data_IF_086242060026
#
_entry.id   IF_086242060026
#
_cell.length_a   1.000
_cell.length_b   1.000
_cell.length_c   1.000
_cell.angle_alpha   90.00
_cell.angle_beta   90.00
_cell.angle_gamma   90.00
#
_symmetry.space_group_name_H-M   'P 1'
#
loop_
_entity.id
_entity.type
_entity.pdbx_description
1 polymer ?
#
# COMPACT_ATOMS: atom_id res chain seq x y z
N UNK A 1 16.92 3.08 -18.40
CA UNK A 1 16.01 2.11 -17.78
C UNK A 1 16.07 1.80 -16.96
N UNK A 2 14.62 2.25 -16.19
CA UNK A 2 14.32 1.34 -15.14
C UNK A 2 13.88 -0.01 -14.69
N UNK A 3 13.77 -0.32 -13.61
CA UNK A 3 13.11 -1.56 -13.21
C UNK A 3 11.93 -1.60 -12.58
N UNK A 4 10.69 -2.41 -13.86
CA UNK A 4 10.01 -2.53 -13.05
C UNK A 4 9.29 -3.91 -12.18
N UNK A 5 8.61 -3.84 -11.11
CA UNK A 5 8.77 -4.73 -9.76
C UNK A 5 6.77 -4.58 -9.09
N UNK A 6 6.49 -5.99 -9.48
CA UNK A 6 5.47 -6.54 -8.93
C UNK A 6 5.03 -6.30 -7.55
N UNK A 7 3.94 -5.22 -6.76
CA UNK A 7 3.43 -5.01 -5.64
C UNK A 7 2.62 -5.99 -5.29
N UNK A 8 2.37 -6.67 -3.91
CA UNK A 8 1.59 -7.30 -3.53
C UNK A 8 0.64 -6.83 -2.85
N UNK A 9 -0.28 -6.90 -2.43
CA UNK A 9 -1.41 -6.48 -1.23
C UNK A 9 -0.65 -6.20 0.12
N UNK A 10 -0.24 -5.35 0.50
CA UNK A 10 0.81 -5.15 1.81
C UNK A 10 0.59 -4.08 2.17
N UNK A 11 1.16 -3.38 3.36
CA UNK A 11 1.53 -2.95 4.23
C UNK A 11 2.89 -1.92 4.26
N UNK A 12 3.28 -0.70 3.08
CA UNK A 12 4.50 -0.35 2.52
C UNK A 12 4.42 0.62 3.53
N UNK A 13 5.84 1.05 3.81
CA UNK A 13 6.84 1.52 4.70
C UNK A 13 7.35 3.07 4.00
N UNK A 14 7.22 4.22 4.22
CA UNK A 14 7.38 5.28 3.05
C UNK A 14 8.31 6.26 4.00
N UNK A 15 9.49 6.11 3.82
CA UNK A 15 10.23 7.03 4.97
C UNK A 15 10.35 8.77 4.58
N UNK A 16 10.08 9.60 4.88
CA UNK A 16 9.91 10.91 5.00
C UNK A 16 10.78 11.75 6.10
N UNK A 17 11.55 12.05 5.92
CA UNK A 17 12.46 13.20 6.82
C UNK A 17 12.22 12.72 8.10
N UNK A 18 12.64 11.27 8.80
CA UNK A 18 12.86 10.94 10.16
C UNK A 18 11.76 10.48 10.02
N UNK A 19 10.60 10.34 9.80
CA UNK A 19 8.95 9.69 9.70
C UNK A 19 8.76 8.44 9.14
N UNK A 20 7.90 7.75 9.74
CA UNK A 20 7.94 6.69 8.71
C UNK A 20 5.96 6.65 8.37
N UNK A 21 5.54 6.81 7.15
CA UNK A 21 4.54 6.53 7.00
C UNK A 21 4.43 5.11 6.43
N UNK A 22 2.74 4.54 7.04
CA UNK A 22 2.43 3.22 6.56
C UNK A 22 1.85 3.27 5.85
N UNK A 23 1.24 3.11 4.34
CA UNK A 23 0.10 2.82 3.67
C UNK A 23 -0.14 1.41 3.33
N UNK A 24 -1.53 1.30 3.66
CA UNK A 24 -2.04 -0.17 2.95
C UNK A 24 -1.95 0.06 1.33
N UNK A 25 -1.64 -0.91 0.69
CA UNK A 25 -1.45 -1.09 -0.65
C UNK A 25 -2.25 -2.47 -1.55
N UNK A 26 -3.26 -2.15 -1.95
CA UNK A 26 -3.82 -3.10 -2.77
C UNK A 26 -3.50 -3.74 -4.00
N UNK A 27 -1.94 -3.97 -4.12
CA UNK A 27 -1.32 -4.75 -5.33
C UNK A 27 -1.04 -3.56 -6.26
N UNK A 28 0.03 -3.78 -6.96
CA UNK A 28 0.29 -2.83 -8.23
C UNK A 28 1.60 -3.46 -8.97
N UNK A 29 2.46 -1.96 -9.30
CA UNK A 29 3.32 -2.07 -9.77
C UNK A 29 4.43 -0.64 -9.13
N UNK A 30 6.01 -0.84 -8.84
CA UNK A 30 6.22 -0.21 -8.70
C UNK A 30 7.52 0.16 -10.07
N UNK A 31 7.67 1.59 -10.67
CA UNK A 31 8.84 1.51 -11.11
C UNK A 31 9.90 1.97 -10.88
N UNK A 32 11.15 1.62 -10.56
CA UNK A 32 12.61 2.63 -10.23
C UNK A 32 13.49 3.01 -10.78
N UNK A 33 13.51 4.10 -10.97
CA UNK A 33 14.41 4.68 -12.05
C UNK A 33 14.88 6.20 -12.29
N UNK A 34 16.09 6.74 -12.14
CA UNK A 34 16.25 8.02 -12.17
C UNK A 34 15.97 9.02 -10.98
N UNK A 35 16.35 7.92 -9.91
CA UNK A 35 16.31 8.68 -8.09
C UNK A 35 14.56 8.77 -8.26
N UNK A 36 13.46 8.07 -8.78
CA UNK A 36 12.08 8.51 -8.54
C UNK A 36 11.92 6.99 -8.47
N UNK A 37 10.68 6.69 -7.36
CA UNK A 37 9.92 5.91 -7.40
C UNK A 37 8.19 6.14 -7.35
N UNK A 38 7.96 5.27 -8.79
CA UNK A 38 6.87 5.67 -9.76
C UNK A 38 5.82 4.21 -8.90
N UNK A 39 4.61 4.50 -8.33
CA UNK A 39 3.79 3.32 -7.33
C UNK A 39 2.82 3.49 -8.41
N UNK A 40 2.43 2.41 -8.96
CA UNK A 40 0.94 2.29 -9.70
C UNK A 40 0.13 0.99 -8.74
N UNK A 41 -0.67 1.61 -8.45
CA UNK A 41 -1.40 0.46 -7.83
C UNK A 41 -3.18 1.04 -7.61
N UNK A 42 -4.03 -0.11 -7.42
CA UNK A 42 -5.58 -0.48 -7.91
C UNK A 42 -5.67 0.44 -7.03
N UNK A 43 -5.92 0.70 -5.60
CA UNK A 43 -5.92 1.64 -3.95
C UNK A 43 -4.93 1.71 -3.25
N UNK A 44 -4.64 2.70 -2.28
CA UNK A 44 -3.94 3.31 -1.35
C UNK A 44 -4.23 3.65 -0.34
N UNK A 45 -4.46 3.30 0.95
CA UNK A 45 -5.09 3.95 2.06
C UNK A 45 -3.90 3.96 3.08
N UNK A 46 -3.75 5.51 4.14
CA UNK A 46 -3.36 5.41 4.89
C UNK A 46 -3.35 4.81 6.04
N UNK A 47 -2.29 4.15 6.65
CA UNK A 47 -3.04 3.20 7.81
C UNK A 47 -3.69 3.93 9.15
N UNK A 48 -3.18 5.61 8.95
CA UNK A 48 -4.49 5.77 10.00
C UNK A 48 -5.01 6.77 10.12
N UNK A 49 -5.76 6.70 8.37
CA UNK A 49 -7.31 7.14 7.62
C UNK A 49 -7.92 5.72 8.58
N UNK A 50 -7.36 4.47 8.35
CA UNK A 50 -8.21 3.28 8.39
C UNK A 50 -8.81 2.83 9.73
N UNK A 51 -10.02 2.77 9.88
CA UNK A 51 -10.75 2.41 11.03
C UNK A 51 -11.05 0.98 11.33
N UNK A 52 -10.12 0.45 12.25
CA UNK A 52 -9.55 -1.12 12.70
C UNK A 52 -11.07 -2.05 12.52
N UNK A 53 -12.34 -1.14 13.50
CA UNK A 53 -13.34 -1.95 13.64
C UNK A 53 -14.17 -2.20 12.23
N UNK A 54 -14.70 -1.22 11.26
CA UNK A 54 -14.76 -1.15 10.26
C UNK A 54 -13.95 -2.35 9.16
N UNK A 55 -12.47 -2.14 9.12
CA UNK A 55 -11.90 -3.22 8.49
C UNK A 55 -11.74 -4.88 8.66
N UNK A 56 -11.73 -5.11 10.30
CA UNK A 56 -12.36 -5.86 10.91
C UNK A 56 -13.68 -6.79 10.29
N UNK A 57 -14.61 -6.00 10.44
CA UNK A 57 -15.84 -6.25 9.72
C UNK A 57 -16.03 -6.75 8.54
N UNK A 58 -15.65 -5.72 7.60
CA UNK A 58 -15.11 -6.17 6.10
C UNK A 58 -14.82 -7.24 5.89
N UNK A 59 -13.31 -7.56 6.51
CA UNK A 59 -12.98 -8.59 6.54
C UNK A 59 -13.62 -10.19 7.02
N UNK A 60 -14.66 -9.86 7.63
CA UNK A 60 -15.33 -11.04 8.13
C UNK A 60 -16.29 -11.43 7.46
N UNK A 61 -16.93 -10.45 6.94
CA UNK A 61 -17.75 -10.79 5.54
C UNK A 61 -17.27 -10.94 4.27
N UNK A 62 -15.83 -10.54 4.01
CA UNK A 62 -15.70 -10.98 3.10
C UNK A 62 -14.88 -12.49 2.77
N UNK A 63 -14.77 -13.11 3.78
CA UNK A 63 -14.36 -14.38 4.35
C UNK A 63 -15.44 -15.70 4.27
N UNK A 64 -16.76 -14.99 4.82
CA UNK A 64 -17.83 -16.18 5.02
C UNK A 64 -18.42 -16.02 3.77
N UNK A 65 -18.29 -15.24 2.81
CA UNK A 65 -18.51 -15.17 1.56
C UNK A 65 -18.04 -16.46 0.34
#
# INVERSE_FOLDING_TARGET
MGTEQCIPRTDSHLGLNDQWLTMALMGGFARIGNNEITVLVNDAEKSSDIDPQEAQQTLEIAEAA
#
